data_IF_068467053525
#
_entry.id   IF_068467053525
#
_cell.length_a   1.000
_cell.length_b   1.000
_cell.length_c   1.000
_cell.angle_alpha   90.00
_cell.angle_beta   90.00
_cell.angle_gamma   90.00
#
_symmetry.space_group_name_H-M   'P 1'
#
loop_
_entity.id
_entity.type
_entity.pdbx_description
1 polymer ?
#
# COMPACT_ATOMS: atom_id res chain seq x y z
N UNK A 1 30.48 18.68 9.98
CA UNK A 1 30.17 17.39 11.41
C UNK A 1 28.89 17.76 11.22
N UNK A 2 28.13 18.55 11.44
CA UNK A 2 26.80 19.25 11.38
C UNK A 2 25.57 17.91 10.31
N UNK A 3 25.58 17.70 9.27
CA UNK A 3 25.23 16.96 8.05
C UNK A 3 25.61 15.91 8.36
N UNK A 4 26.57 15.00 8.99
CA UNK A 4 26.89 13.78 9.27
C UNK A 4 26.17 13.37 10.32
N UNK A 5 25.76 14.01 11.17
CA UNK A 5 24.54 14.03 12.19
C UNK A 5 22.95 13.81 12.08
N UNK A 6 22.95 14.53 11.51
CA UNK A 6 21.40 15.15 10.69
C UNK A 6 21.00 13.55 9.64
N UNK A 7 21.94 13.36 8.86
CA UNK A 7 22.16 12.35 7.93
C UNK A 7 21.15 11.31 8.35
N UNK A 8 22.73 10.71 9.72
CA UNK A 8 21.98 9.60 9.85
C UNK A 8 20.87 9.38 10.96
N UNK A 9 19.99 10.56 11.47
CA UNK A 9 19.29 9.92 12.16
C UNK A 9 18.16 9.94 11.23
N UNK A 10 17.83 10.84 9.94
CA UNK A 10 17.33 10.56 8.85
C UNK A 10 16.95 9.02 7.99
N UNK A 11 17.95 8.62 8.21
CA UNK A 11 17.99 7.07 7.40
C UNK A 11 17.47 5.77 8.18
N UNK A 12 18.39 6.71 9.88
CA UNK A 12 17.88 5.29 10.72
C UNK A 12 15.76 5.63 11.15
N UNK A 13 16.05 6.85 11.29
CA UNK A 13 13.95 6.58 10.88
C UNK A 13 13.57 6.44 9.79
N UNK A 14 13.72 6.33 8.61
CA UNK A 14 13.72 5.91 7.20
C UNK A 14 13.64 4.44 7.12
N UNK A 15 14.76 4.06 7.70
CA UNK A 15 14.53 2.24 7.79
C UNK A 15 13.83 1.75 8.90
N UNK A 16 13.61 2.44 9.57
CA UNK A 16 13.16 1.84 10.72
C UNK A 16 11.71 1.85 10.81
N UNK A 17 11.13 2.84 9.79
CA UNK A 17 9.67 3.07 9.45
C UNK A 17 10.10 1.88 8.10
N UNK A 18 10.62 1.42 7.21
CA UNK A 18 10.44 0.62 6.25
C UNK A 18 10.52 -0.60 6.78
N UNK A 19 11.42 -1.17 7.84
CA UNK A 19 11.25 -2.27 8.43
C UNK A 19 10.25 -2.61 9.50
N UNK A 20 9.72 -1.29 9.73
CA UNK A 20 8.28 -1.58 10.60
C UNK A 20 7.26 -2.09 9.97
N UNK A 21 7.08 -1.74 8.73
CA UNK A 21 6.01 -1.27 7.92
C UNK A 21 5.82 -2.93 6.97
N UNK A 22 7.01 -3.32 6.79
CA UNK A 22 7.62 -4.66 5.96
C UNK A 22 7.15 -5.84 7.15
N UNK A 23 7.76 -5.56 7.99
CA UNK A 23 7.77 -6.40 9.81
C UNK A 23 6.42 -6.37 10.02
N UNK A 24 4.84 -5.70 10.08
CA UNK A 24 4.07 -5.73 10.35
C UNK A 24 3.02 -6.56 9.38
N UNK A 25 3.48 -6.91 7.98
CA UNK A 25 2.80 -7.25 7.03
C UNK A 25 3.67 -8.80 6.87
N UNK A 26 5.22 -8.96 7.50
CA UNK A 26 5.66 -9.67 7.01
C UNK A 26 5.88 -11.46 8.46
N UNK A 27 5.10 -10.79 9.53
CA UNK A 27 5.33 -11.40 10.39
C UNK A 27 4.52 -13.07 10.28
N UNK A 28 5.57 -13.78 10.10
CA UNK A 28 5.62 -15.37 10.08
C UNK A 28 4.44 -16.24 10.36
N UNK A 29 3.73 -16.54 8.95
CA UNK A 29 3.02 -17.49 8.73
C UNK A 29 3.13 -18.63 9.31
N UNK A 30 3.15 -19.35 10.66
CA UNK A 30 3.20 -21.14 10.55
C UNK A 30 2.47 -21.39 10.19
N UNK A 31 2.12 -21.98 8.73
CA UNK A 31 1.15 -23.00 8.33
C UNK A 31 0.81 -24.12 8.93
N UNK A 32 -0.02 -23.95 10.17
CA UNK A 32 -0.61 -24.85 10.50
C UNK A 32 -2.06 -24.97 11.16
N UNK A 33 -3.05 -24.68 10.11
CA UNK A 33 -4.37 -24.86 10.42
C UNK A 33 -4.90 -25.63 9.63
N UNK A 34 -5.16 -27.06 10.37
CA UNK A 34 -5.61 -27.88 9.30
C UNK A 34 -7.08 -28.11 9.71
N UNK A 35 -7.97 -27.29 10.66
CA UNK A 35 -8.72 -28.17 11.57
C UNK A 35 -10.08 -27.31 11.39
N UNK A 36 -10.89 -26.57 10.53
CA UNK A 36 -12.09 -26.34 10.18
C UNK A 36 -12.96 -26.70 8.82
N UNK A 37 -12.55 -27.96 8.35
CA UNK A 37 -12.66 -28.41 6.86
C UNK A 37 -14.09 -29.25 6.89
N UNK A 38 -14.66 -29.52 7.57
CA UNK A 38 -16.31 -30.67 7.94
C UNK A 38 -17.27 -29.90 6.78
N UNK A 39 -17.64 -28.97 6.82
CA UNK A 39 -18.92 -28.59 5.83
C UNK A 39 -18.74 -28.09 4.34
N UNK A 40 -17.59 -27.93 3.82
CA UNK A 40 -17.83 -27.56 2.21
C UNK A 40 -17.56 -29.22 1.21
N UNK A 41 -18.90 -29.30 0.56
CA UNK A 41 -18.89 -30.20 -0.24
C UNK A 41 -16.99 -30.57 -0.88
N UNK A 42 -17.15 -32.12 -1.46
CA UNK A 42 -15.45 -31.90 -1.64
C UNK A 42 -15.46 -32.00 -3.24
N UNK A 43 -16.49 -31.26 -3.61
CA UNK A 43 -16.89 -30.72 -5.03
C UNK A 43 -16.25 -29.03 -5.28
N UNK A 44 -16.72 -29.01 -4.08
CA UNK A 44 -16.58 -27.55 -4.62
C UNK A 44 -15.52 -26.39 -4.23
N UNK A 45 -14.25 -27.30 -3.63
CA UNK A 45 -12.98 -26.99 -3.40
C UNK A 45 -11.68 -26.95 -4.91
N UNK A 46 -11.93 -27.72 -6.01
CA UNK A 46 -11.59 -27.55 -6.93
C UNK A 46 -11.59 -26.02 -7.75
N UNK A 47 -12.88 -24.95 -7.23
CA UNK A 47 -13.00 -23.66 -8.49
C UNK A 47 -12.58 -22.33 -7.40
N UNK A 48 -11.52 -22.78 -6.16
CA UNK A 48 -11.07 -21.53 -5.34
C UNK A 48 -9.61 -21.51 -6.30
N UNK A 49 -9.66 -20.16 -6.82
CA UNK A 49 -8.60 -19.51 -7.54
C UNK A 49 -7.80 -18.56 -7.16
N UNK A 50 -6.74 -18.41 -6.83
CA UNK A 50 -5.82 -17.05 -6.50
C UNK A 50 -5.06 -16.51 -7.60
N UNK A 51 -4.44 -15.26 -7.78
CA UNK A 51 -3.81 -15.03 -8.12
C UNK A 51 -2.47 -14.07 -7.95
N UNK A 52 -1.41 -13.87 -8.81
CA UNK A 52 -0.19 -13.18 -7.85
C UNK A 52 -0.27 -11.56 -8.56
N UNK A 53 -0.02 -10.63 -7.40
CA UNK A 53 0.23 -9.27 -7.84
C UNK A 53 0.80 -9.00 -8.78
N UNK A 54 2.17 -9.30 -9.36
CA UNK A 54 2.68 -9.28 -11.14
C UNK A 54 1.46 -9.43 -11.73
N UNK A 55 0.82 -10.95 -11.95
CA UNK A 55 0.21 -10.78 -12.98
C UNK A 55 -1.47 -9.83 -12.72
N UNK A 56 -1.64 -9.56 -11.88
CA UNK A 56 -3.13 -8.55 -11.90
C UNK A 56 -2.05 -7.39 -12.65
N UNK A 57 -1.37 -6.71 -12.11
CA UNK A 57 -0.52 -5.75 -12.51
C UNK A 57 0.26 -5.76 -14.18
N UNK A 58 0.19 -6.90 -14.86
CA UNK A 58 0.61 -6.91 -16.14
C UNK A 58 0.53 -6.31 -16.85
N UNK A 59 1.44 -6.00 -17.98
CA UNK A 59 1.10 -4.59 -18.83
C UNK A 59 0.05 -3.23 -18.80
N UNK A 60 0.69 -2.97 -17.84
CA UNK A 60 -0.33 -1.84 -17.02
C UNK A 60 -1.35 -2.11 -16.50
N UNK A 61 -1.96 -3.25 -16.08
CA UNK A 61 -2.89 -3.61 -15.55
C UNK A 61 -4.17 -4.24 -16.52
N UNK A 62 -2.84 -4.91 -17.78
CA UNK A 62 -4.00 -5.87 -19.27
C UNK A 62 -5.71 -6.27 -18.79
N UNK A 63 -5.10 -6.95 -17.52
CA UNK A 63 -6.53 -7.48 -16.90
C UNK A 63 -7.62 -6.74 -16.78
N UNK A 64 -7.48 -5.18 -16.44
CA UNK A 64 -8.86 -4.55 -15.88
C UNK A 64 -9.37 -3.97 -17.40
N UNK A 65 -8.78 -4.33 -18.53
CA UNK A 65 -9.42 -3.97 -19.85
C UNK A 65 -10.87 -5.06 -20.26
N UNK A 66 -11.21 -4.52 -21.44
CA UNK A 66 -12.34 -5.60 -21.70
C UNK A 66 -12.31 -6.32 -22.64
N UNK A 67 -10.38 -6.60 -23.79
CA UNK A 67 -10.37 -7.94 -24.14
C UNK A 67 -9.42 -8.95 -23.25
N UNK A 68 -9.50 -8.52 -21.84
CA UNK A 68 -8.54 -9.63 -21.20
C UNK A 68 -9.53 -10.69 -20.85
N UNK A 69 -8.65 -12.27 -20.79
CA UNK A 69 -9.07 -13.02 -20.35
C UNK A 69 -10.35 -13.82 -21.10
N UNK A 70 -10.01 -14.52 -22.66
CA UNK A 70 -10.73 -15.41 -22.96
C UNK A 70 -9.86 -16.65 -23.40
N UNK A 71 -8.67 -16.80 -23.12
CA UNK A 71 -7.82 -18.05 -23.58
C UNK A 71 -7.25 -18.74 -22.35
N UNK A 72 -6.55 -17.86 -21.43
CA UNK A 72 -5.40 -18.36 -20.57
C UNK A 72 -5.80 -18.13 -19.02
N UNK A 73 -7.18 -18.57 -18.59
CA UNK A 73 -7.39 -18.44 -16.84
C UNK A 73 -6.74 -19.31 -16.21
N UNK A 74 -6.62 -20.20 -17.05
CA UNK A 74 -6.13 -21.41 -15.53
C UNK A 74 -4.67 -21.31 -15.52
N UNK A 75 -3.81 -20.58 -16.45
CA UNK A 75 -2.42 -20.65 -16.76
C UNK A 75 -2.12 -19.79 -15.69
N UNK A 76 -2.92 -18.57 -15.13
CA UNK A 76 -2.55 -16.95 -15.10
C UNK A 76 -2.85 -17.07 -13.66
N UNK A 77 -3.54 -17.90 -12.72
CA UNK A 77 -4.17 -18.17 -11.42
C UNK A 77 -3.62 -19.47 -11.49
N UNK A 78 -3.84 -19.71 -9.73
CA UNK A 78 -3.43 -20.99 -9.27
C UNK A 78 -4.28 -21.29 -7.95
N UNK A 79 -4.72 -22.94 -7.36
CA UNK A 79 -5.45 -23.31 -6.94
C UNK A 79 -5.32 -22.41 -5.37
N UNK A 80 -5.92 -22.20 -4.57
CA UNK A 80 -5.93 -21.54 -3.56
C UNK A 80 -7.05 -21.59 -2.77
N UNK A 81 -6.78 -22.12 -1.27
CA UNK A 81 -8.15 -22.43 -0.46
C UNK A 81 -8.21 -21.12 0.19
N UNK A 82 -7.26 -20.17 0.01
CA UNK A 82 -7.30 -18.68 1.38
C UNK A 82 -7.09 -17.32 0.54
N UNK A 83 -7.03 -16.03 0.61
CA UNK A 83 -6.77 -15.15 -0.35
C UNK A 83 -6.57 -14.01 0.76
N UNK A 84 -5.17 -13.34 0.75
CA UNK A 84 -4.45 -12.41 1.30
C UNK A 84 -5.31 -11.16 1.08
N UNK A 85 -5.69 -10.69 -0.21
CA UNK A 85 -5.99 -9.59 -0.30
C UNK A 85 -7.58 -9.98 -1.65
N UNK A 86 -8.59 -9.26 -1.25
CA UNK A 86 -9.45 -9.15 -1.95
C UNK A 86 -9.73 -7.87 -2.44
N UNK A 87 -9.57 -7.91 -4.32
CA UNK A 87 -9.41 -6.23 -4.72
C UNK A 87 -11.26 -6.45 -5.19
N UNK A 88 -11.59 -5.53 -5.24
CA UNK A 88 -13.00 -4.85 -5.17
C UNK A 88 -12.65 -3.57 -5.58
N UNK A 89 -13.52 -3.30 -7.09
CA UNK A 89 -13.62 -2.68 -7.97
C UNK A 89 -14.78 -2.47 -9.19
N UNK A 90 -14.94 -1.25 -9.67
CA UNK A 90 -16.06 -1.16 -10.36
C UNK A 90 -15.04 -1.07 -11.58
N UNK A 91 -16.03 -1.76 -13.05
CA UNK A 91 -15.73 -2.33 -14.16
C UNK A 91 -15.78 -0.84 -14.95
N UNK A 92 -16.13 0.30 -14.80
CA UNK A 92 -16.30 1.63 -15.26
C UNK A 92 -15.50 2.41 -15.38
N UNK A 93 -14.70 1.81 -14.09
CA UNK A 93 -13.72 3.52 -13.68
C UNK A 93 -12.10 2.81 -15.45
N UNK A 94 -11.80 3.52 -15.92
CA UNK A 94 -10.70 3.41 -16.36
C UNK A 94 -9.37 2.52 -15.91
N UNK A 95 -9.07 1.42 -16.81
CA UNK A 95 -7.83 0.72 -16.41
C UNK A 95 -6.61 1.43 -15.72
N UNK A 96 -6.12 2.23 -16.58
CA UNK A 96 -4.54 2.75 -16.03
C UNK A 96 -4.80 3.60 -14.68
N UNK A 97 -5.71 4.21 -15.01
CA UNK A 97 -6.45 4.72 -13.21
C UNK A 97 -6.22 3.17 -11.97
N UNK A 98 -7.07 2.46 -12.67
CA UNK A 98 -6.61 1.39 -11.36
C UNK A 98 -5.52 0.95 -11.36
N UNK A 99 -4.27 0.36 -12.37
CA UNK A 99 -3.21 0.60 -12.39
C UNK A 99 -2.27 1.42 -11.46
N UNK A 100 -2.85 2.38 -11.76
CA UNK A 100 -2.08 3.97 -11.29
C UNK A 100 -1.71 4.06 -9.72
N UNK A 101 -3.16 3.62 -8.83
CA UNK A 101 -3.73 2.90 -7.53
C UNK A 101 -2.77 1.70 -6.91
N UNK A 102 -2.96 0.78 -7.70
CA UNK A 102 -2.61 -0.47 -7.23
C UNK A 102 -0.42 -0.04 -7.24
N UNK A 103 0.00 0.80 -8.29
CA UNK A 103 1.49 1.16 -8.10
C UNK A 103 1.43 1.95 -7.02
N UNK A 104 0.78 2.97 -6.81
CA UNK A 104 0.83 3.90 -5.92
C UNK A 104 0.82 2.74 -4.61
N UNK A 105 -0.24 2.35 -4.10
CA UNK A 105 -0.40 1.38 -2.86
C UNK A 105 0.70 0.50 -2.62
N UNK A 106 1.10 -0.43 -3.92
CA UNK A 106 1.88 -1.50 -3.66
C UNK A 106 3.54 -1.14 -3.75
N UNK A 107 3.83 -0.19 -4.49
CA UNK A 107 5.58 0.19 -4.65
C UNK A 107 5.53 1.40 -4.83
N UNK A 108 5.25 2.56 -3.93
CA UNK A 108 5.46 3.84 -4.00
C UNK A 108 6.46 4.04 -2.81
N UNK A 109 6.23 2.86 -1.59
CA UNK A 109 6.83 3.09 -0.62
C UNK A 109 8.32 2.49 -1.07
N UNK A 110 8.41 1.46 -1.32
CA UNK A 110 9.70 0.57 -1.99
C UNK A 110 10.46 1.62 -2.69
N UNK A 111 10.03 2.20 -3.44
CA UNK A 111 10.19 2.85 -4.91
C UNK A 111 10.94 4.12 -4.28
N UNK A 112 10.74 4.78 -3.02
CA UNK A 112 10.85 5.87 -2.40
C UNK A 112 12.61 5.56 -1.60
N UNK A 113 12.47 4.34 -1.40
CA UNK A 113 13.25 4.34 0.12
C UNK A 113 14.58 3.35 -1.49
N UNK A 114 14.53 2.64 -2.43
CA UNK A 114 15.33 2.42 -3.14
C UNK A 114 15.72 3.20 -3.79
N UNK A 115 15.22 4.63 -4.28
CA UNK A 115 15.66 5.54 -5.10
C UNK A 115 16.00 6.37 -4.81
N UNK A 116 15.51 6.76 -2.97
CA UNK A 116 16.66 7.42 -2.21
C UNK A 116 18.37 6.64 -1.80
N UNK A 117 17.90 5.20 -1.62
CA UNK A 117 19.43 4.79 -1.41
C UNK A 117 20.61 4.61 -2.14
N UNK A 118 19.87 4.28 -3.52
CA UNK A 118 20.92 5.11 -4.84
C UNK A 118 21.20 6.20 -4.85
N UNK A 119 20.46 7.25 -4.79
CA UNK A 119 20.69 8.79 -4.60
C UNK A 119 22.45 8.83 -3.64
N UNK A 120 22.09 8.28 -2.48
CA UNK A 120 23.10 8.51 -1.54
C UNK A 120 24.39 7.32 -1.82
N UNK A 121 23.98 6.32 -2.61
CA UNK A 121 25.63 5.66 -2.87
C UNK A 121 25.68 6.64 -4.02
N UNK A 122 25.14 7.32 -4.87
CA UNK A 122 25.79 7.84 -6.08
C UNK A 122 26.63 9.28 -5.42
N UNK A 123 26.16 9.76 -4.71
CA UNK A 123 26.40 10.93 -3.71
C UNK A 123 27.88 10.58 -3.69
N UNK A 124 28.44 9.40 -2.54
CA UNK A 124 29.46 8.44 -1.89
C UNK A 124 30.21 8.26 -3.12
N UNK A 125 29.85 7.72 -4.10
CA UNK A 125 30.89 7.19 -4.86
C UNK A 125 31.48 8.82 -6.06
N UNK A 126 30.27 9.36 -5.96
CA UNK A 126 31.25 10.82 -6.52
C UNK A 126 32.08 11.69 -5.29
N UNK A 127 31.76 11.69 -4.04
CA UNK A 127 33.10 12.32 -3.48
C UNK A 127 34.56 11.77 -3.27
N UNK A 128 34.18 10.17 -3.12
CA UNK A 128 35.29 9.42 -3.40
C UNK A 128 36.30 9.29 -4.66
N UNK A 129 35.87 10.16 -5.85
CA UNK A 129 36.52 10.35 -6.76
C UNK A 129 35.88 9.09 -7.95
N UNK A 130 34.96 8.38 -7.77
CA UNK A 130 34.91 7.26 -8.74
C UNK A 130 33.71 7.83 -9.80
N UNK A 131 33.05 8.02 -9.30
CA UNK A 131 32.08 8.77 -10.44
C UNK A 131 32.66 10.50 -10.75
N UNK A 132 32.83 10.99 -12.28
CA UNK A 132 33.12 12.25 -12.70
C UNK A 132 32.51 13.35 -12.10
N UNK A 133 32.48 14.63 -11.92
CA UNK A 133 31.88 15.82 -11.71
C UNK A 133 30.98 15.52 -13.09
N UNK A 134 29.56 16.00 -13.58
CA UNK A 134 29.34 16.40 -14.94
C UNK A 134 29.78 18.06 -15.67
N UNK A 135 30.04 18.63 -14.32
CA UNK A 135 30.73 19.75 -15.13
C UNK A 135 31.27 20.93 -13.70
N UNK A 136 31.75 21.86 -13.82
CA UNK A 136 32.56 22.66 -13.17
C UNK A 136 31.43 24.37 -12.96
N UNK A 137 30.89 24.53 -12.45
CA UNK A 137 30.07 26.04 -11.75
C UNK A 137 31.26 27.02 -11.41
N UNK A 138 31.44 27.70 -12.55
CA UNK A 138 32.33 29.14 -12.28
C UNK A 138 31.81 29.71 -11.50
N UNK A 139 32.76 30.20 -10.04
CA UNK A 139 32.98 31.25 -9.42
C UNK A 139 31.76 32.20 -9.76
N UNK A 140 30.65 32.64 -8.79
CA UNK A 140 29.84 33.13 -9.11
C UNK A 140 30.13 34.94 -8.38
N UNK A 141 30.84 35.47 -8.96
CA UNK A 141 30.70 36.59 -8.34
C UNK A 141 30.64 37.45 -7.02
N UNK A 142 29.17 37.45 -7.49
CA UNK A 142 28.06 38.25 -6.21
C UNK A 142 28.10 36.59 -4.82
N UNK A 143 28.42 35.46 -4.72
CA UNK A 143 28.74 34.79 -4.03
C UNK A 143 29.92 34.89 -2.61
N UNK A 144 30.82 35.64 -3.27
CA UNK A 144 32.12 35.34 -2.53
C UNK A 144 32.86 34.30 -2.36
N UNK A 145 32.00 32.73 -3.36
CA UNK A 145 32.48 31.31 -3.37
C UNK A 145 33.86 31.64 -4.18
N UNK A 146 35.28 31.35 -3.72
CA UNK A 146 36.26 31.70 -4.27
C UNK A 146 36.64 29.98 -5.46
N UNK A 147 36.27 29.59 -5.05
CA UNK A 147 36.10 27.68 -5.40
C UNK A 147 35.32 27.47 -6.26
N UNK A 148 36.03 26.87 -7.91
CA UNK A 148 34.40 26.44 -8.68
C UNK A 148 34.11 25.13 -8.00
N UNK A 149 32.36 25.24 -7.74
CA UNK A 149 31.96 24.09 -7.69
C UNK A 149 31.29 22.99 -7.98
N UNK A 150 31.52 21.81 -7.90
CA UNK A 150 31.51 20.51 -9.09
C UNK A 150 29.92 20.68 -8.94
N UNK A 151 29.40 19.90 -10.46
CA UNK A 151 28.06 20.30 -10.42
C UNK A 151 27.98 18.24 -10.69
N UNK A 152 26.69 17.74 -10.20
CA UNK A 152 26.65 16.50 -10.69
C UNK A 152 25.07 16.59 -10.69
N UNK A 153 25.05 15.60 -11.67
CA UNK A 153 24.01 15.13 -11.39
C UNK A 153 23.20 13.15 -11.64
N UNK A 154 24.41 12.85 -11.18
CA UNK A 154 24.27 11.18 -10.26
C UNK A 154 23.60 10.81 -9.44
N UNK A 155 22.88 11.72 -8.65
CA UNK A 155 21.99 11.77 -7.25
C UNK A 155 21.10 11.27 -7.66
N UNK A 156 20.23 12.49 -8.74
CA UNK A 156 18.96 12.68 -9.27
C UNK A 156 18.58 11.59 -10.49
N UNK A 157 19.69 11.51 -11.51
CA UNK A 157 19.50 10.42 -12.48
C UNK A 157 19.73 9.52 -11.90
N UNK A 158 20.57 8.63 -11.01
CA UNK A 158 20.12 7.48 -10.74
C UNK A 158 19.13 6.96 -9.43
N UNK A 159 19.35 7.81 -8.84
CA UNK A 159 18.29 7.84 -7.67
C UNK A 159 16.66 8.15 -8.11
N UNK A 160 16.10 8.68 -9.17
CA UNK A 160 14.88 8.96 -10.10
C UNK A 160 14.99 7.92 -11.03
N UNK A 161 15.96 7.36 -11.91
CA UNK A 161 15.89 5.88 -12.57
C UNK A 161 15.70 4.55 -11.79
N UNK A 162 16.35 4.59 -10.53
CA UNK A 162 16.29 3.16 -9.82
C UNK A 162 14.52 3.45 -8.81
N UNK A 163 14.27 4.52 -8.81
CA UNK A 163 12.50 4.75 -8.01
C UNK A 163 11.73 4.34 -8.97
N UNK A 164 11.96 4.97 -10.24
CA UNK A 164 11.02 5.10 -11.39
C UNK A 164 10.74 3.41 -11.50
N UNK A 165 12.01 2.48 -11.85
CA UNK A 165 12.10 0.85 -12.19
C UNK A 165 11.75 0.33 -11.05
N UNK A 166 11.82 0.39 -10.03
CA UNK A 166 11.49 0.01 -8.76
C UNK A 166 9.90 0.69 -8.29
N UNK A 167 8.86 1.40 -9.00
CA UNK A 167 7.79 1.47 -9.45
C UNK A 167 7.01 0.68 -9.73
N UNK A 168 7.60 -0.11 -11.30
CA UNK A 168 6.75 -0.25 -12.24
C UNK A 168 6.90 -2.00 -12.17
N UNK A 169 8.74 -2.34 -11.67
CA UNK A 169 8.89 -3.95 -11.44
C UNK A 169 8.69 -4.20 -10.23
N UNK A 170 8.15 -3.31 -8.78
CA UNK A 170 8.52 -3.86 -8.05
C UNK A 170 7.42 -5.17 -7.54
N UNK A 171 6.18 -5.37 -8.27
CA UNK A 171 5.32 -6.43 -8.33
C UNK A 171 5.67 -7.72 -8.74
N UNK A 172 6.84 -7.71 -9.56
CA UNK A 172 7.78 -8.71 -10.61
C UNK A 172 8.16 -9.52 -9.31
N UNK A 173 9.15 -8.38 -8.82
CA UNK A 173 10.45 -7.75 -8.12
C UNK A 173 10.02 -9.19 -6.17
N UNK A 174 8.33 -8.68 -6.12
CA UNK A 174 8.00 -9.46 -5.38
C UNK A 174 7.53 -10.87 -5.40
N UNK A 175 6.98 -11.46 -6.83
CA UNK A 175 6.94 -12.37 -7.11
C UNK A 175 7.67 -13.02 -7.34
N UNK A 176 8.76 -12.94 -7.71
CA UNK A 176 10.34 -13.55 -7.77
C UNK A 176 10.75 -13.97 -6.71
N UNK A 177 11.16 -12.95 -5.65
CA UNK A 177 11.25 -12.74 -3.91
C UNK A 177 10.03 -14.20 -3.05
N UNK A 178 9.00 -13.88 -3.32
CA UNK A 178 7.85 -14.93 -3.07
C UNK A 178 7.88 -16.70 -3.93
N UNK A 179 8.53 -16.73 -5.30
CA UNK A 179 9.09 -18.01 -5.63
C UNK A 179 9.91 -18.16 -4.78
N UNK A 180 11.44 -17.70 -4.63
CA UNK A 180 12.42 -18.15 -3.91
C UNK A 180 12.20 -18.78 -2.61
N UNK A 181 11.43 -18.00 -2.04
CA UNK A 181 10.87 -18.09 -0.45
C UNK A 181 9.33 -19.23 -0.22
N UNK A 182 8.87 -19.59 -1.84
CA UNK A 182 7.94 -20.75 -1.56
C UNK A 182 6.64 -20.30 -0.87
N UNK A 183 6.50 -19.28 -0.46
CA UNK A 183 5.11 -18.56 -0.17
C UNK A 183 4.57 -17.32 -1.13
N UNK A 184 3.49 -17.63 -1.96
CA UNK A 184 2.78 -16.69 -2.48
C UNK A 184 1.88 -16.40 -1.93
N UNK A 185 1.80 -14.77 -1.84
CA UNK A 185 0.60 -14.17 -1.60
C UNK A 185 -0.52 -14.00 -3.01
N UNK A 186 -1.40 -14.70 -2.12
CA UNK A 186 -2.52 -14.55 -3.48
C UNK A 186 -3.82 -13.88 -3.16
N UNK A 187 -4.22 -13.50 -4.44
CA UNK A 187 -5.20 -11.94 -4.27
C UNK A 187 -5.92 -12.82 -4.99
N UNK A 188 -7.39 -12.66 -4.64
CA UNK A 188 -8.64 -12.71 -5.65
C UNK A 188 -9.19 -11.25 -6.69
N UNK A 189 -9.14 -11.62 -7.96
CA UNK A 189 -9.35 -10.88 -8.64
C UNK A 189 -10.49 -11.64 -9.65
N UNK A 190 -11.53 -11.16 -9.53
CA UNK A 190 -12.77 -11.48 -10.24
C UNK A 190 -12.59 -12.36 -11.62
N UNK A 191 -11.75 -11.32 -12.41
CA UNK A 191 -11.78 -11.82 -13.88
C UNK A 191 -10.70 -12.75 -14.10
N UNK A 192 -9.76 -13.11 -13.40
CA UNK A 192 -8.89 -13.42 -13.42
C UNK A 192 -8.91 -15.72 -12.41
N UNK A 193 -9.92 -15.03 -11.52
CA UNK A 193 -9.96 -16.62 -10.35
C UNK A 193 -11.22 -17.27 -11.00
N UNK A 194 -12.29 -16.18 -11.83
CA UNK A 194 -13.18 -16.88 -11.65
C UNK A 194 -13.16 -17.26 -13.64
N UNK A 195 -13.39 -18.72 -13.83
CA UNK A 195 -13.19 -19.12 -15.30
C UNK A 195 -14.32 -18.24 -16.54
N UNK A 196 -14.36 -17.55 -17.35
CA UNK A 196 -15.02 -16.48 -18.36
C UNK A 196 -15.63 -17.33 -19.32
N UNK A 197 -14.48 -18.40 -19.66
CA UNK A 197 -14.88 -19.40 -20.85
C UNK A 197 -16.39 -20.06 -21.01
N UNK A 198 -16.24 -20.84 -19.34
CA UNK A 198 -17.36 -21.91 -19.24
C UNK A 198 -18.59 -21.20 -18.84
N UNK A 199 -19.81 -21.55 -19.38
CA UNK A 199 -20.70 -20.94 -18.24
C UNK A 199 -21.13 -21.52 -17.19
N UNK A 200 -20.97 -22.78 -16.64
CA UNK A 200 -21.63 -23.49 -15.86
C UNK A 200 -20.37 -23.10 -14.72
N UNK A 201 -18.55 -22.72 -15.34
CA UNK A 201 -17.67 -22.82 -13.63
C UNK A 201 -17.71 -21.32 -13.65
N UNK A 202 -17.96 -20.98 -14.50
CA UNK A 202 -19.18 -18.98 -14.15
C UNK A 202 -19.91 -18.88 -13.23
N UNK A 203 -20.86 -18.98 -13.38
CA UNK A 203 -21.82 -19.45 -12.65
C UNK A 203 -21.26 -19.87 -11.30
N UNK A 204 -21.20 -20.99 -11.29
CA UNK A 204 -20.03 -21.73 -10.13
C UNK A 204 -19.54 -20.89 -9.24
N UNK A 205 -18.71 -20.21 -10.04
CA UNK A 205 -17.01 -19.24 -9.03
C UNK A 205 -18.33 -17.83 -9.18
N UNK A 206 -19.67 -17.48 -9.60
CA UNK A 206 -20.46 -16.57 -9.27
C UNK A 206 -21.17 -16.22 -8.03
N UNK A 207 -21.75 -17.70 -7.72
CA UNK A 207 -22.51 -18.10 -6.81
C UNK A 207 -21.27 -18.34 -5.25
N UNK A 208 -20.22 -18.69 -5.77
CA UNK A 208 -18.79 -19.11 -4.60
C UNK A 208 -18.32 -17.27 -4.30
N UNK A 209 -18.96 -16.19 -4.50
CA UNK A 209 -17.97 -14.94 -4.18
C UNK A 209 -18.30 -14.52 -3.07
N UNK A 210 -19.53 -15.32 -2.13
CA UNK A 210 -19.68 -14.95 -0.43
C UNK A 210 -18.13 -15.93 0.34
N UNK A 211 -18.16 -16.91 -0.50
CA UNK A 211 -16.78 -18.10 0.07
C UNK A 211 -15.46 -17.30 -0.29
N UNK A 212 -15.22 -16.36 -1.38
CA UNK A 212 -13.61 -15.83 -1.59
C UNK A 212 -14.06 -14.75 -0.52
N UNK A 213 -14.82 -13.64 -0.28
CA UNK A 213 -15.11 -12.62 0.78
C UNK A 213 -14.30 -13.35 2.28
N UNK A 214 -15.53 -14.46 2.39
CA UNK A 214 -15.47 -15.29 3.84
C UNK A 214 -13.78 -15.82 3.71
N UNK A 215 -12.98 -16.27 2.75
CA UNK A 215 -11.75 -16.96 2.97
C UNK A 215 -10.63 -15.71 2.61
N UNK A 216 -11.34 -14.45 2.70
CA UNK A 216 -10.02 -13.19 2.42
C UNK A 216 -9.82 -12.50 3.94
N UNK A 217 -8.30 -12.47 3.82
CA UNK A 217 -7.49 -11.65 5.10
C UNK A 217 -7.96 -10.52 4.98
N UNK A 218 -8.13 -9.33 3.82
CA UNK A 218 -8.08 -8.28 3.43
C UNK A 218 -8.92 -8.10 2.41
N UNK A 219 -9.48 -6.81 2.40
CA UNK A 219 -10.23 -6.41 1.28
C UNK A 219 -9.34 -4.65 0.88
N UNK A 220 -9.50 -5.24 -0.15
CA UNK A 220 -8.66 -3.68 -1.05
C UNK A 220 -9.74 -2.95 -1.96
N UNK A 221 -10.32 -2.31 -1.71
CA UNK A 221 -11.49 -1.01 -2.44
C UNK A 221 -10.72 0.25 -3.09
N UNK A 222 -10.78 -0.06 -4.15
CA UNK A 222 -10.34 0.67 -5.71
C UNK A 222 -11.23 1.55 -5.88
N UNK A 223 -11.52 2.46 -5.21
CA UNK A 223 -12.82 3.63 -5.19
C UNK A 223 -12.87 4.57 -6.09
N UNK A 224 -14.09 4.33 -6.50
CA UNK A 224 -14.67 5.61 -7.82
C UNK A 224 -15.70 5.74 -7.55
N UNK A 225 -16.11 7.42 -8.03
CA UNK A 225 -17.62 7.84 -7.75
C UNK A 225 -18.53 6.89 -8.10
N UNK A 226 -18.17 5.92 -8.97
CA UNK A 226 -19.32 4.97 -9.36
C UNK A 226 -19.48 3.80 -8.32
N UNK A 227 -18.74 3.59 -7.78
CA UNK A 227 -18.47 1.82 -7.19
C UNK A 227 -19.82 1.74 -6.22
N UNK A 228 -20.44 2.43 -5.35
CA UNK A 228 -21.34 2.37 -4.26
C UNK A 228 -23.04 2.18 -5.17
N UNK A 229 -22.37 2.97 -6.58
CA UNK A 229 -23.58 2.83 -7.41
C UNK A 229 -23.99 1.56 -8.01
N UNK A 230 -23.14 0.59 -7.58
CA UNK A 230 -23.06 -0.81 -8.23
C UNK A 230 -23.34 -1.72 -7.38
N UNK A 231 -24.75 -2.52 -7.21
CA UNK A 231 -25.41 -3.32 -6.47
C UNK A 231 -23.86 -4.59 -6.04
N UNK A 232 -23.33 -5.07 -6.86
CA UNK A 232 -22.47 -6.26 -6.80
C UNK A 232 -21.09 -5.26 -6.16
N UNK A 233 -20.67 -4.23 -5.97
CA UNK A 233 -19.49 -3.75 -4.98
C UNK A 233 -20.19 -3.65 -3.72
N UNK A 234 -21.32 -3.37 -3.77
CA UNK A 234 -21.84 -2.73 -2.30
C UNK A 234 -21.97 -4.00 -1.70
N UNK A 235 -22.55 -5.45 -2.02
CA UNK A 235 -22.84 -6.76 -1.86
C UNK A 235 -21.75 -6.97 -1.23
N UNK A 236 -20.29 -6.82 -1.96
CA UNK A 236 -18.92 -7.08 -1.97
C UNK A 236 -18.39 -6.98 -0.19
N UNK A 237 -18.73 -5.37 0.00
CA UNK A 237 -18.19 -5.06 1.06
C UNK A 237 -19.18 -5.11 2.02
N UNK A 238 -20.37 -5.14 2.19
CA UNK A 238 -21.22 -5.61 2.86
C UNK A 238 -20.75 -6.78 3.62
N UNK A 239 -20.80 -8.36 2.99
CA UNK A 239 -20.37 -9.13 2.64
C UNK A 239 -19.26 -9.60 4.13
N UNK A 240 -18.28 -8.69 3.38
CA UNK A 240 -16.76 -8.50 3.81
C UNK A 240 -16.93 -7.80 5.44
N UNK A 241 -17.86 -6.80 5.74
CA UNK A 241 -18.13 -5.93 6.84
C UNK A 241 -18.57 -7.41 7.89
N UNK A 242 -19.39 -8.04 7.56
CA UNK A 242 -20.31 -8.58 8.07
C UNK A 242 -19.92 -10.01 8.98
N UNK A 243 -18.65 -10.20 8.37
CA UNK A 243 -17.81 -11.35 9.12
C UNK A 243 -16.55 -10.91 10.04
N UNK A 244 -16.60 -9.47 9.88
CA UNK A 244 -16.07 -8.48 11.17
C UNK A 244 -16.48 -8.45 12.10
N UNK A 245 -17.71 -8.17 12.24
CA UNK A 245 -18.78 -7.98 13.70
C UNK A 245 -19.21 -8.83 13.71
N UNK A 246 -19.41 -10.41 12.90
CA UNK A 246 -19.26 -11.48 13.83
C UNK A 246 -18.20 -11.93 14.31
N UNK A 247 -17.03 -12.18 13.96
CA UNK A 247 -15.79 -12.47 14.81
C UNK A 247 -15.95 -11.55 16.38
N UNK A 248 -15.87 -10.48 16.11
CA UNK A 248 -15.90 -9.49 17.20
C UNK A 248 -17.05 -9.87 18.34
N UNK A 249 -18.18 -10.04 18.05
CA UNK A 249 -19.11 -10.54 19.04
C UNK A 249 -18.68 -11.96 19.60
N UNK A 250 -18.27 -12.98 18.67
CA UNK A 250 -18.41 -13.96 19.22
C UNK A 250 -17.07 -13.95 20.26
N UNK A 251 -16.19 -13.45 20.32
CA UNK A 251 -15.06 -13.18 21.26
C UNK A 251 -15.50 -12.69 22.38
N UNK A 252 -16.30 -11.41 22.16
CA UNK A 252 -17.19 -10.65 23.17
C UNK A 252 -17.64 -11.72 24.46
N UNK A 253 -18.65 -12.46 23.23
CA UNK A 253 -19.49 -13.62 24.07
C UNK A 253 -19.06 -14.91 24.80
N UNK A 254 -17.69 -15.14 23.93
CA UNK A 254 -16.97 -16.64 25.16
C UNK A 254 -16.50 -15.42 26.06
N UNK A 255 -15.39 -13.98 26.23
CA UNK A 255 -15.04 -13.74 27.44
C UNK A 255 -16.06 -13.48 28.55
N UNK A 256 -17.19 -13.46 28.40
CA UNK A 256 -18.31 -12.86 29.22
C UNK A 256 -18.91 -14.25 29.91
N UNK A 257 -18.84 -15.53 29.34
CA UNK A 257 -19.16 -16.83 29.43
C UNK A 257 -17.94 -17.61 30.85
N UNK A 258 -16.43 -17.22 30.10
CA UNK A 258 -15.65 -17.04 30.96
C UNK A 258 -15.24 -16.34 32.39
N UNK A 259 -15.76 -15.79 32.22
CA UNK A 259 -15.62 -14.43 33.34
C UNK A 259 -16.78 -15.27 34.42
N UNK A 260 -18.11 -15.22 33.67
CA UNK A 260 -19.33 -15.78 34.34
C UNK A 260 -18.79 -17.60 35.74
N UNK A 261 -18.05 -18.09 34.37
CA UNK A 261 -17.01 -19.32 34.86
C UNK A 261 -16.28 -19.42 36.00
N UNK A 262 -15.53 -18.65 35.64
CA UNK A 262 -14.54 -18.00 37.08
C UNK A 262 -14.92 -17.66 38.20
N UNK A 263 -16.35 -16.71 38.26
CA UNK A 263 -17.14 -15.85 39.07
C UNK A 263 -17.96 -17.77 40.55
N UNK A 264 -18.26 -18.36 38.79
CA UNK A 264 -19.36 -19.52 40.09
C UNK A 264 -18.26 -21.04 40.33
N UNK A 265 -17.02 -20.77 40.17
CA UNK A 265 -15.95 -22.05 40.54
C UNK A 265 -15.64 -21.24 42.02
N UNK A 266 -15.10 -19.98 41.71
CA UNK A 266 -14.98 -18.76 42.96
C UNK A 266 -16.11 -19.03 44.02
N UNK A 267 -17.59 -19.18 43.49
CA UNK A 267 -18.19 -19.47 45.06
C UNK A 267 -18.36 -20.57 45.41
N UNK A 268 -18.09 -21.28 44.57
CA UNK A 268 -18.15 -23.21 44.53
C UNK A 268 -17.12 -23.38 45.75
N UNK A 269 -15.77 -22.99 45.45
CA UNK A 269 -14.67 -23.06 46.51
C UNK A 269 -14.48 -22.71 47.72
N UNK A 270 -15.67 -22.10 48.63
CA UNK A 270 -15.48 -21.49 49.63
C UNK A 270 -17.12 -21.86 50.61
N UNK A 271 -17.36 -22.55 51.13
CA UNK A 271 -18.46 -22.58 52.19
C UNK A 271 -17.98 -22.48 53.54
N UNK A 272 -16.44 -22.82 53.98
CA UNK A 272 -15.82 -22.88 54.85
C UNK A 272 -14.30 -23.60 54.86
N UNK A 273 -13.68 -22.01 54.69
CA UNK A 273 -11.96 -22.18 54.71
C UNK A 273 -12.04 -22.03 56.41
N UNK A 274 -12.10 -22.56 57.62
CA UNK A 274 -11.33 -22.80 58.38
C UNK A 274 -10.39 -23.44 58.76
N UNK A 275 -8.86 -23.31 58.81
CA UNK A 275 -8.11 -23.61 59.77
C UNK A 275 -7.81 -25.47 58.97
N UNK A 276 -6.65 -25.60 58.10
CA UNK A 276 -5.19 -26.00 58.57
C UNK A 276 -4.27 -26.05 56.74
N UNK A 277 -2.87 -25.11 57.50
CA UNK A 277 -2.41 -24.90 56.34
C UNK A 277 -1.31 -26.26 55.56
N UNK A 278 -1.50 -26.40 54.44
CA UNK A 278 -0.38 -27.67 53.80
C UNK A 278 -0.56 -27.65 52.31
N UNK A 279 -0.93 -26.65 51.94
CA UNK A 279 -1.87 -26.18 50.44
C UNK A 279 -1.55 -25.64 49.04
N UNK A 280 -0.41 -24.94 49.49
CA UNK A 280 0.25 -23.80 49.06
C UNK A 280 0.70 -24.15 47.65
N UNK A 281 1.07 -24.80 47.43
CA UNK A 281 2.29 -25.18 46.05
C UNK A 281 1.66 -25.60 44.64
N UNK A 282 0.68 -25.57 44.63
CA UNK A 282 -0.15 -26.28 43.84
C UNK A 282 -1.53 -25.72 42.89
N UNK A 283 -1.98 -24.65 43.29
CA UNK A 283 -2.89 -23.90 42.61
C UNK A 283 -2.58 -22.85 42.03
N UNK A 284 -1.16 -22.07 42.00
CA UNK A 284 -0.29 -21.12 41.49
C UNK A 284 0.07 -21.69 39.92
N UNK A 285 0.34 -23.19 40.43
CA UNK A 285 0.95 -23.66 38.81
C UNK A 285 0.00 -23.90 38.10
N UNK A 286 -1.41 -24.22 38.18
CA UNK A 286 -2.75 -24.44 37.33
C UNK A 286 -3.35 -23.39 36.69
N UNK A 287 -3.65 -22.17 37.54
CA UNK A 287 -4.28 -20.65 37.37
C UNK A 287 -2.82 -20.15 36.16
N UNK A 288 -1.42 -20.42 36.41
CA UNK A 288 -0.37 -19.88 35.79
C UNK A 288 -0.93 -20.43 34.20
N UNK A 289 -0.66 -21.70 33.98
CA UNK A 289 -0.65 -22.39 33.22
C UNK A 289 -2.49 -22.48 32.27
N UNK A 290 -3.50 -21.80 33.01
CA UNK A 290 -4.09 -21.84 32.44
C UNK A 290 -4.66 -20.39 31.89
N UNK A 291 -3.97 -19.31 32.78
CA UNK A 291 -3.77 -18.07 31.96
C UNK A 291 -3.11 -17.76 30.72
N UNK A 292 -1.72 -18.31 30.79
CA UNK A 292 -0.74 -18.24 29.22
C UNK A 292 -1.32 -19.40 28.35
N UNK A 293 -1.99 -20.28 28.81
CA UNK A 293 -2.57 -21.28 27.54
C UNK A 293 -3.92 -19.93 26.97
N UNK A 294 -4.72 -19.13 28.19
CA UNK A 294 -5.94 -18.67 27.22
C UNK A 294 -5.56 -17.46 26.91
N UNK A 295 -4.32 -16.55 27.39
CA UNK A 295 -3.07 -15.58 26.49
C UNK A 295 -2.70 -15.83 25.15
N UNK A 296 -2.49 -16.81 25.18
CA UNK A 296 -1.83 -17.12 23.47
C UNK A 296 -2.46 -17.32 22.86
N UNK A 297 -4.00 -17.92 22.94
CA UNK A 297 -4.92 -18.48 21.98
C UNK A 297 -5.71 -16.69 21.83
N UNK A 298 -5.78 -15.38 22.57
CA UNK A 298 -6.39 -14.64 22.62
C UNK A 298 -5.44 -13.60 21.48
N UNK A 299 -3.91 -14.07 21.64
CA UNK A 299 -3.27 -13.40 20.95
C UNK A 299 -2.74 -13.83 19.60
N UNK A 300 -3.42 -14.67 19.47
CA UNK A 300 -4.16 -15.98 18.08
C UNK A 300 -5.49 -15.08 17.61
N UNK A 301 -6.21 -14.53 18.18
CA UNK A 301 -7.38 -14.35 17.93
C UNK A 301 -7.46 -12.73 17.51
N UNK A 302 -6.59 -12.14 18.13
CA UNK A 302 -6.53 -10.65 18.22
C UNK A 302 -5.68 -10.10 17.01
N UNK A 303 -5.00 -11.15 16.51
CA UNK A 303 -3.91 -11.07 15.16
C UNK A 303 -4.69 -11.27 13.89
N UNK A 304 -6.39 -11.26 13.48
CA UNK A 304 -7.16 -11.47 12.13
C UNK A 304 -8.23 -10.40 12.34
N UNK A 305 -7.36 -9.36 12.75
CA UNK A 305 -8.25 -8.21 12.26
C UNK A 305 -8.07 -8.66 10.71
N UNK A 306 -9.55 -8.32 10.04
CA UNK A 306 -9.63 -8.09 8.61
C UNK A 306 -9.82 -6.80 8.30
N UNK A 307 -8.33 -6.26 7.56
CA UNK A 307 -7.41 -5.13 6.72
C UNK A 307 -8.70 -4.62 5.58
N UNK A 308 -9.65 -3.78 6.24
CA UNK A 308 -10.44 -3.38 5.02
C UNK A 308 -9.89 -1.69 4.65
N UNK A 309 -9.57 -1.80 3.17
CA UNK A 309 -8.61 -0.72 2.35
C UNK A 309 -9.30 0.03 1.31
N UNK A 310 -9.08 1.40 1.64
CA UNK A 310 -10.25 2.45 0.57
C UNK A 310 -9.43 3.27 0.14
N UNK A 311 -8.82 3.23 -1.40
CA UNK A 311 -8.10 4.63 -1.91
C UNK A 311 -8.73 4.92 -3.35
N UNK A 312 -9.28 6.24 -3.01
CA UNK A 312 -9.39 6.80 -3.90
C UNK A 312 -8.67 6.59 -5.50
N UNK A 313 -9.73 6.40 -6.54
CA UNK A 313 -8.41 6.32 -7.57
C UNK A 313 -8.09 7.62 -8.06
N UNK A 314 -8.58 8.56 -7.82
CA UNK A 314 -8.41 9.73 -8.30
C UNK A 314 -6.80 10.32 -7.74
N UNK A 315 -6.69 9.80 -6.23
CA UNK A 315 -5.79 9.69 -5.96
C UNK A 315 -4.14 9.49 -6.29
N UNK A 316 -4.62 8.17 -6.35
CA UNK A 316 -4.02 7.11 -6.73
C UNK A 316 -3.30 7.62 -8.32
N UNK A 317 -4.17 8.22 -9.32
CA UNK A 317 -3.42 8.47 -10.32
C UNK A 317 -2.53 10.42 -10.22
N UNK A 318 -3.36 11.13 -9.57
CA UNK A 318 -2.72 12.19 -8.52
C UNK A 318 -1.19 11.48 -8.46
N UNK A 319 -1.31 11.19 -7.41
CA UNK A 319 0.27 11.27 -6.90
C UNK A 319 1.19 10.17 -7.70
N UNK A 320 0.88 9.64 -8.81
CA UNK A 320 1.70 9.02 -9.47
C UNK A 320 2.22 10.29 -10.78
N UNK A 321 1.27 11.10 -11.39
CA UNK A 321 1.43 12.11 -12.43
C UNK A 321 2.53 13.16 -11.92
N UNK A 322 2.25 13.63 -10.57
CA UNK A 322 2.84 14.45 -9.49
C UNK A 322 3.85 14.19 -9.40
N UNK A 323 4.38 12.70 -9.28
CA UNK A 323 5.22 12.37 -8.75
C UNK A 323 6.59 12.10 -10.40
N UNK A 324 6.15 11.75 -11.53
CA UNK A 324 6.71 11.65 -12.95
C UNK A 324 6.99 12.60 -13.35
N UNK A 325 5.90 13.67 -13.31
CA UNK A 325 5.99 15.45 -14.10
C UNK A 325 6.94 15.99 -13.23
N UNK A 326 6.94 15.70 -11.92
CA UNK A 326 8.18 16.43 -10.82
C UNK A 326 9.60 15.72 -10.81
N UNK A 327 9.49 14.77 -11.21
CA UNK A 327 10.92 14.09 -11.33
C UNK A 327 11.56 14.95 -12.94
N UNK A 328 10.56 14.47 -13.89
CA UNK A 328 11.07 15.01 -15.18
C UNK A 328 11.31 16.01 -15.22
N UNK A 329 10.69 17.47 -14.25
CA UNK A 329 10.93 18.83 -14.34
C UNK A 329 12.42 18.69 -13.68
N UNK A 330 12.45 18.23 -12.47
CA UNK A 330 13.98 18.32 -11.36
C UNK A 330 15.09 17.82 -12.71
N UNK A 331 14.73 16.69 -13.49
CA UNK A 331 15.86 16.48 -14.43
C UNK A 331 15.88 16.99 -15.49
N UNK A 332 15.09 17.76 -15.70
CA UNK A 332 15.31 18.97 -17.18
C UNK A 332 15.55 20.64 -17.05
N UNK A 333 15.45 20.78 -15.56
CA UNK A 333 16.02 22.23 -15.18
C UNK A 333 17.23 22.05 -14.82
N UNK A 334 17.88 20.57 -14.21
CA UNK A 334 19.27 20.39 -13.91
C UNK A 334 19.99 20.10 -15.45
N UNK A 335 19.26 19.96 -16.77
CA UNK A 335 20.00 19.95 -17.82
C UNK A 335 19.59 20.98 -18.47
N UNK A 336 18.80 22.29 -18.50
CA UNK A 336 18.41 23.03 -18.91
C UNK A 336 19.62 24.61 -18.60
N UNK A 337 20.11 24.03 -17.16
CA UNK A 337 20.82 25.13 -16.76
C UNK A 337 21.88 24.87 -17.33
N UNK A 338 22.36 23.38 -17.89
CA UNK A 338 23.91 23.38 -18.33
C UNK A 338 23.98 24.07 -19.77
N UNK A 339 22.88 23.71 -20.21
CA UNK A 339 22.42 23.97 -22.03
C UNK A 339 22.89 25.51 -22.44
N UNK A 340 22.30 26.05 -21.43
CA UNK A 340 22.07 27.77 -21.72
C UNK A 340 22.77 28.43 -20.99
N UNK A 341 24.17 28.44 -20.87
CA UNK A 341 25.29 29.13 -20.24
C UNK A 341 25.97 29.82 -21.50
N UNK A 342 25.31 30.21 -22.27
CA UNK A 342 26.91 30.82 -24.02
C UNK A 342 27.48 31.72 -23.01
N UNK A 343 28.69 32.04 -23.14
CA UNK A 343 29.85 32.46 -23.01
C UNK A 343 30.32 33.86 -23.43
N UNK A 344 29.39 34.44 -23.80
CA UNK A 344 28.63 36.24 -24.56
C UNK A 344 27.59 36.26 -24.09
N UNK A 345 27.94 37.45 -22.88
CA UNK A 345 26.80 38.46 -23.51
C UNK A 345 26.42 39.38 -24.50
N UNK A 346 25.32 38.79 -25.02
CA UNK A 346 24.41 39.30 -25.59
C UNK A 346 22.74 39.38 -25.25
N UNK A 347 22.73 40.55 -24.48
CA UNK A 347 21.42 40.77 -24.72
C UNK A 347 20.54 41.08 -25.67
N UNK A 348 20.00 39.64 -25.71
CA UNK A 348 18.89 39.44 -26.57
C UNK A 348 17.50 39.67 -25.52
N UNK A 349 16.86 40.96 -25.62
CA UNK A 349 15.63 41.06 -25.65
C UNK A 349 14.60 40.53 -26.61
N UNK A 350 14.08 39.24 -25.52
CA UNK A 350 13.09 38.48 -25.88
C UNK A 350 11.86 39.66 -25.67
N UNK A 351 11.09 40.27 -27.17
CA UNK A 351 10.27 40.56 -26.53
C UNK A 351 8.74 39.62 -26.74
N UNK A 352 8.58 38.98 -25.32
CA UNK A 352 7.28 38.61 -25.01
C UNK A 352 6.16 39.60 -23.97
N UNK A 353 6.22 40.30 -24.65
CA UNK A 353 4.81 40.81 -24.20
C UNK A 353 3.62 40.18 -23.94
N UNK A 354 3.56 38.90 -22.97
CA UNK A 354 2.36 38.26 -23.00
C UNK A 354 0.88 39.23 -22.25
N UNK A 355 0.22 39.64 -23.34
CA UNK A 355 -1.14 40.50 -22.78
C UNK A 355 -1.72 39.45 -21.75
N UNK A 356 -2.14 39.83 -20.84
CA UNK A 356 -3.19 39.19 -19.92
C UNK A 356 -4.51 38.25 -20.68
N UNK A 357 -3.68 36.77 -21.00
CA UNK A 357 -4.77 35.63 -20.83
C UNK A 357 -4.40 34.17 -20.50
N UNK A 358 -5.14 34.73 -19.43
CA UNK A 358 -5.89 33.36 -18.80
C UNK A 358 -4.80 31.66 -19.83
N UNK A 359 -3.83 31.26 -18.21
CA UNK A 359 -3.30 29.78 -18.35
C UNK A 359 -4.59 29.00 -18.15
N UNK A 360 -5.04 28.02 -18.07
CA UNK A 360 -6.10 27.56 -17.96
C UNK A 360 -6.10 26.50 -16.83
N UNK A 361 -4.63 25.48 -17.57
CA UNK A 361 -4.23 24.73 -16.07
C UNK A 361 -4.04 25.37 -15.18
N UNK A 362 -3.65 26.24 -14.64
CA UNK A 362 -3.66 26.78 -13.17
C UNK A 362 -4.54 26.76 -12.55
N UNK A 363 -5.92 27.76 -12.94
CA UNK A 363 -7.26 28.34 -12.46
C UNK A 363 -7.39 26.72 -12.06
N UNK A 364 -7.25 25.63 -13.06
CA UNK A 364 -8.21 24.35 -12.92
C UNK A 364 -7.90 23.98 -11.34
N UNK A 365 -6.20 23.90 -10.88
CA UNK A 365 -5.88 23.48 -9.97
C UNK A 365 -6.20 23.85 -8.46
N UNK A 366 -6.42 25.27 -8.62
CA UNK A 366 -6.59 26.24 -7.71
C UNK A 366 -8.34 26.03 -7.34
N UNK A 367 -9.04 25.93 -8.09
CA UNK A 367 -10.53 25.70 -8.62
C UNK A 367 -10.47 24.35 -7.93
N UNK A 368 -10.41 23.42 -8.30
CA UNK A 368 -10.13 21.82 -7.83
C UNK A 368 -9.85 21.67 -6.44
N UNK A 369 -8.91 22.35 -6.04
CA UNK A 369 -8.80 22.36 -4.66
C UNK A 369 -9.48 23.42 -3.56
N UNK A 370 -9.93 24.54 -4.28
CA UNK A 370 -11.12 25.61 -3.52
C UNK A 370 -12.49 24.47 -3.37
N UNK A 371 -12.71 23.69 -4.64
CA UNK A 371 -13.95 22.49 -4.77
C UNK A 371 -13.88 21.75 -3.25
N UNK A 372 -12.76 21.13 -3.58
CA UNK A 372 -12.27 19.71 -2.76
C UNK A 372 -12.18 20.12 -1.61
N UNK A 373 -12.22 21.14 -1.15
CA UNK A 373 -12.34 22.15 0.07
C UNK A 373 -13.21 22.43 0.75
N UNK A 374 -14.20 23.31 0.62
CA UNK A 374 -15.79 23.29 0.28
C UNK A 374 -16.20 22.16 0.43
N UNK A 375 -16.25 21.14 0.03
CA UNK A 375 -16.78 19.52 0.22
C UNK A 375 -16.52 18.69 1.35
N UNK A 376 -15.46 19.04 1.76
CA UNK A 376 -14.57 18.41 2.73
C UNK A 376 -14.94 19.16 4.15
N UNK A 377 -15.51 20.63 4.15
CA UNK A 377 -16.10 21.13 5.10
C UNK A 377 -17.54 21.14 5.72
N UNK A 378 -18.11 19.89 4.97
CA UNK A 378 -19.35 19.56 5.16
C UNK A 378 -19.49 18.40 5.86
N UNK A 379 -18.65 17.45 6.08
CA UNK A 379 -18.76 16.21 6.63
C UNK A 379 -17.57 16.15 7.86
N UNK A 380 -17.90 15.92 8.86
CA UNK A 380 -17.23 16.04 10.44
C UNK A 380 -16.07 15.30 10.51
N UNK A 381 -16.20 14.03 9.70
CA UNK A 381 -15.56 12.61 10.10
C UNK A 381 -14.09 12.69 8.91
N UNK A 382 -14.00 13.63 8.67
CA UNK A 382 -12.54 12.95 7.31
C UNK A 382 -11.20 13.89 7.45
N UNK A 383 -10.98 13.12 8.71
CA UNK A 383 -9.27 13.63 9.03
C UNK A 383 -8.60 13.29 7.79
N UNK A 384 -8.17 12.48 7.15
CA UNK A 384 -7.67 12.16 5.82
C UNK A 384 -7.50 13.16 4.61
N UNK A 385 -9.09 13.15 4.15
CA UNK A 385 -9.19 14.39 3.07
C UNK A 385 -8.64 15.39 3.44
N UNK A 386 -9.32 16.25 4.76
CA UNK A 386 -8.23 17.55 5.27
C UNK A 386 -6.95 17.37 5.08
N UNK A 387 -6.08 17.03 5.68
CA UNK A 387 -4.76 16.67 5.40
C UNK A 387 -4.50 16.51 3.88
N UNK A 388 -5.05 15.82 3.17
CA UNK A 388 -4.88 16.18 1.64
C UNK A 388 -4.99 17.56 0.60
N UNK A 389 -6.31 18.36 1.31
CA UNK A 389 -6.12 18.97 0.61
C UNK A 389 -5.53 20.24 1.76
N UNK A 390 -4.87 20.90 2.76
CA UNK A 390 -4.11 21.04 2.97
C UNK A 390 -2.90 20.89 2.71
N UNK A 391 -2.44 20.41 2.08
CA UNK A 391 -1.29 19.50 1.60
C UNK A 391 -1.36 20.16 0.29
N UNK A 392 -2.25 19.53 -1.11
CA UNK A 392 -2.70 20.46 -1.85
C UNK A 392 -2.31 22.19 -2.02
N UNK A 393 -3.16 22.63 -0.77
CA UNK A 393 -2.88 23.93 -1.19
C UNK A 393 -1.47 24.48 -1.02
N UNK A 394 -0.96 23.72 0.08
CA UNK A 394 0.58 23.90 0.21
C UNK A 394 1.50 24.03 -1.10
N UNK A 395 1.62 22.92 -1.81
CA UNK A 395 2.08 22.60 -2.81
C UNK A 395 1.73 24.03 -3.73
N UNK A 396 0.34 23.70 -4.30
CA UNK A 396 -0.10 24.45 -5.24
C UNK A 396 0.56 26.08 -4.97
N UNK A 397 0.64 26.81 -3.69
CA UNK A 397 0.95 27.80 -3.56
C UNK A 397 2.52 28.18 -2.92
N UNK A 398 3.17 27.27 -3.42
CA UNK A 398 4.57 27.12 -3.66
C UNK A 398 5.32 27.06 -4.83
N UNK A 399 4.47 26.46 -6.36
CA UNK A 399 4.39 26.84 -7.35
C UNK A 399 3.98 27.83 -8.07
N UNK A 400 2.86 28.66 -7.39
CA UNK A 400 2.19 30.03 -8.11
C UNK A 400 3.50 30.83 -7.43
#
# INVERSE_FOLDING_TARGET
AYFRKHLLSYLVVGVRMAIARTSSDMCLRDRTSTTLHSLQHPGSRMHQRGVSLATVMDFGGRHFGPNAGEKDHDALSFPTGKYDIFISHTWRTGRMAKYAVLLYYTSLFPALCSGLAAGILAFAFQVSGILPPFGIMEPYEAAEIPEPLPISLWCTVMGGCTCFATLVMWARLIDLAESIRGTKVSYFFDRLCINQSDAELKQAGIDSIGAYLRNSDSMLVLWAPEYFARLWCVFELAVFLEKSTNAEFKSLLQNSHAEQRQASVGAMLDPRRNSSATEINNEETVSARIAVATGAQRARNESHDRKLMIIPVQVGVFCIVAFVVGYLAAVCEGAIHFKFWPRTSLTLCWPWQCSEAVCPFAASAADIATIAWSSTNRLPNLRYLRQTAVFLRTVSSSWL
#
